data_IF_244199597901
#
_entry.id   IF_244199597901
#
_cell.length_a   1.000
_cell.length_b   1.000
_cell.length_c   1.000
_cell.angle_alpha   90.00
_cell.angle_beta   90.00
_cell.angle_gamma   90.00
#
_symmetry.space_group_name_H-M   'P 1'
#
loop_
_entity.id
_entity.type
_entity.pdbx_description
1 polymer ?
#
# COMPACT_ATOMS: atom_id res chain seq x y z
N UNK A 1 50.63 -4.41 -46.29
CA UNK A 1 50.96 -5.53 -44.59
C UNK A 1 49.89 -5.80 -43.90
N UNK A 2 49.64 -7.00 -43.97
CA UNK A 2 48.66 -7.62 -42.92
C UNK A 2 48.97 -7.89 -41.71
N UNK A 3 47.53 -7.56 -40.89
CA UNK A 3 47.50 -7.93 -39.17
C UNK A 3 47.62 -9.32 -39.05
N UNK A 4 48.35 -10.26 -38.11
CA UNK A 4 48.16 -11.24 -37.71
C UNK A 4 47.12 -11.17 -36.54
N UNK A 5 46.70 -12.35 -36.57
CA UNK A 5 45.92 -12.76 -35.56
C UNK A 5 46.61 -13.51 -34.18
N UNK A 6 46.61 -13.41 -33.24
CA UNK A 6 47.24 -15.15 -31.69
C UNK A 6 45.74 -13.97 -30.51
N UNK A 7 45.23 -14.96 -30.80
CA UNK A 7 44.43 -15.37 -29.34
C UNK A 7 45.15 -16.01 -28.16
N UNK A 8 45.21 -16.00 -26.90
CA UNK A 8 45.09 -17.48 -26.04
C UNK A 8 44.70 -16.97 -24.84
N UNK A 9 43.87 -17.26 -24.18
CA UNK A 9 43.58 -17.56 -22.71
C UNK A 9 43.74 -16.36 -21.68
N UNK A 10 42.69 -16.37 -21.18
CA UNK A 10 42.72 -16.42 -19.52
C UNK A 10 42.09 -17.22 -19.13
N UNK A 11 42.53 -18.01 -17.98
CA UNK A 11 42.42 -19.32 -17.57
C UNK A 11 40.97 -19.11 -16.58
N UNK A 12 39.94 -19.49 -16.24
CA UNK A 12 39.39 -20.18 -15.19
C UNK A 12 40.24 -20.04 -13.78
N UNK A 13 40.42 -19.20 -12.97
CA UNK A 13 40.57 -18.97 -11.37
C UNK A 13 39.03 -19.23 -10.66
N UNK A 14 39.19 -20.18 -9.83
CA UNK A 14 38.01 -20.30 -9.07
C UNK A 14 38.61 -19.97 -7.76
N UNK A 15 37.80 -18.28 -7.95
CA UNK A 15 38.64 -17.89 -6.19
C UNK A 15 36.78 -18.14 -5.11
N UNK A 16 37.53 -18.67 -3.59
CA UNK A 16 36.14 -18.88 -3.52
C UNK A 16 35.51 -17.63 -2.50
N UNK A 17 34.17 -17.60 -2.89
CA UNK A 17 33.08 -16.28 -2.15
C UNK A 17 32.67 -16.59 -1.41
N UNK A 18 33.84 -16.26 0.17
CA UNK A 18 33.10 -16.03 1.58
C UNK A 18 32.01 -15.01 1.39
N UNK A 19 31.15 -16.00 1.69
CA UNK A 19 29.86 -14.63 1.71
C UNK A 19 29.56 -14.57 2.88
N UNK A 20 29.25 -13.33 3.34
CA UNK A 20 28.64 -12.99 4.91
C UNK A 20 27.05 -13.48 4.67
N UNK A 21 26.97 -14.39 5.72
CA UNK A 21 25.51 -14.75 6.60
C UNK A 21 25.49 -13.83 7.41
N UNK A 22 24.38 -12.73 7.28
CA UNK A 22 23.96 -12.29 8.78
C UNK A 22 22.38 -13.40 9.75
N UNK A 23 22.83 -13.22 10.53
CA UNK A 23 21.94 -14.07 11.39
C UNK A 23 21.43 -12.81 12.20
N UNK A 24 19.93 -13.29 12.32
CA UNK A 24 19.19 -11.96 13.22
C UNK A 24 18.55 -13.37 14.13
N UNK A 25 19.01 -13.07 15.30
CA UNK A 25 17.88 -13.86 16.52
C UNK A 25 16.44 -13.23 16.92
N UNK A 26 15.50 -13.22 16.09
CA UNK A 26 14.35 -13.19 17.13
C UNK A 26 13.77 -13.91 17.91
N UNK A 27 13.09 -14.03 19.24
CA UNK A 27 12.59 -14.26 20.14
C UNK A 27 13.06 -15.80 20.14
N UNK A 28 14.18 -15.90 20.62
CA UNK A 28 15.18 -17.46 20.46
C UNK A 28 15.05 -18.26 19.04
N UNK A 29 14.57 -17.90 18.19
CA UNK A 29 14.99 -19.03 17.06
C UNK A 29 15.71 -17.79 16.18
N UNK A 30 16.65 -18.68 15.44
CA UNK A 30 17.52 -18.21 14.69
C UNK A 30 16.51 -18.38 13.04
N UNK A 31 16.64 -17.27 12.65
CA UNK A 31 16.21 -17.58 10.87
C UNK A 31 17.23 -16.68 9.52
N UNK A 32 17.50 -17.88 9.66
CA UNK A 32 18.09 -17.84 8.34
C UNK A 32 17.96 -17.29 7.11
N UNK A 33 18.30 -16.24 6.92
CA UNK A 33 17.55 -15.75 5.34
C UNK A 33 18.21 -16.16 4.39
N UNK A 34 18.09 -17.45 3.59
CA UNK A 34 18.60 -17.54 2.19
C UNK A 34 17.55 -17.05 1.46
N UNK A 35 18.42 -15.83 0.27
CA UNK A 35 18.29 -14.95 -0.54
C UNK A 35 18.42 -16.19 -1.71
N UNK A 36 17.70 -16.50 -2.46
CA UNK A 36 17.64 -17.23 -3.68
C UNK A 36 17.76 -18.86 -3.41
N UNK A 37 17.09 -19.63 -4.09
CA UNK A 37 16.88 -20.80 -4.78
C UNK A 37 17.89 -21.21 -6.00
N UNK A 38 19.31 -21.79 -5.26
CA UNK A 38 19.92 -22.21 -6.58
C UNK A 38 19.70 -23.68 -7.15
N UNK A 39 18.77 -23.56 -8.18
CA UNK A 39 18.64 -24.90 -8.80
C UNK A 39 20.20 -25.04 -9.32
N UNK A 40 20.46 -26.15 -8.99
CA UNK A 40 21.95 -27.20 -8.94
C UNK A 40 21.07 -28.10 -10.62
N UNK A 41 21.44 -27.24 -11.41
CA UNK A 41 21.29 -28.15 -12.84
C UNK A 41 23.17 -29.03 -13.27
N UNK A 42 23.02 -30.21 -12.79
CA UNK A 42 24.12 -31.22 -13.51
C UNK A 42 24.96 -30.86 -14.56
N UNK A 43 26.38 -31.27 -14.61
CA UNK A 43 26.73 -30.58 -15.66
C UNK A 43 26.39 -31.67 -16.63
N UNK A 44 26.05 -33.02 -16.17
CA UNK A 44 25.17 -34.15 -17.56
C UNK A 44 23.77 -33.89 -17.34
N UNK A 45 23.08 -32.99 -17.00
CA UNK A 45 21.66 -32.62 -17.54
C UNK A 45 22.08 -31.57 -18.43
N UNK A 46 23.00 -30.52 -18.48
CA UNK A 46 23.17 -29.67 -19.70
C UNK A 46 24.03 -30.53 -20.44
N UNK A 47 24.78 -31.01 -20.53
CA UNK A 47 25.11 -31.66 -21.48
C UNK A 47 24.17 -32.25 -22.29
N UNK A 48 23.35 -33.00 -21.75
CA UNK A 48 22.15 -33.59 -22.61
C UNK A 48 20.78 -32.77 -23.42
N UNK A 49 20.71 -31.84 -22.28
CA UNK A 49 20.50 -30.64 -23.18
C UNK A 49 20.95 -30.03 -24.59
N UNK A 50 22.43 -30.46 -24.77
CA UNK A 50 22.75 -29.48 -26.07
C UNK A 50 23.17 -30.32 -26.83
N UNK A 51 22.71 -31.91 -26.56
CA UNK A 51 23.01 -32.81 -27.67
C UNK A 51 22.10 -32.46 -28.46
N UNK A 52 22.08 -32.04 -30.09
CA UNK A 52 21.42 -31.97 -31.12
C UNK A 52 21.30 -30.50 -31.20
N UNK A 53 21.43 -29.47 -30.51
CA UNK A 53 21.53 -28.24 -30.94
C UNK A 53 22.65 -27.34 -31.30
N UNK A 54 22.85 -26.97 -32.55
CA UNK A 54 24.13 -26.67 -33.19
C UNK A 54 23.66 -24.68 -32.38
N UNK A 55 25.12 -24.17 -32.31
CA UNK A 55 25.32 -23.49 -31.54
C UNK A 55 24.80 -22.21 -32.18
N UNK A 56 23.73 -21.17 -32.16
CA UNK A 56 23.39 -20.31 -33.06
C UNK A 56 24.28 -19.74 -33.25
N UNK A 57 24.16 -19.10 -35.10
CA UNK A 57 25.35 -18.52 -35.56
C UNK A 57 25.35 -16.82 -35.17
N UNK A 58 25.91 -16.17 -35.57
CA UNK A 58 25.82 -14.89 -35.31
C UNK A 58 24.56 -14.04 -35.63
N UNK A 59 24.23 -14.44 -37.03
CA UNK A 59 22.90 -13.47 -37.55
C UNK A 59 21.89 -14.17 -36.69
N UNK A 60 21.76 -15.36 -36.12
CA UNK A 60 20.42 -16.08 -35.62
C UNK A 60 20.54 -15.09 -34.19
N UNK A 61 21.81 -14.90 -33.23
CA UNK A 61 22.00 -14.59 -32.45
C UNK A 61 21.68 -13.12 -32.59
N UNK A 62 21.87 -12.44 -33.50
CA UNK A 62 21.30 -10.86 -33.81
C UNK A 62 20.12 -10.72 -33.86
N UNK A 63 19.45 -11.25 -34.94
CA UNK A 63 18.01 -11.44 -35.00
C UNK A 63 16.90 -11.89 -33.74
N UNK A 64 17.65 -12.77 -32.70
CA UNK A 64 16.64 -13.05 -31.68
C UNK A 64 17.38 -11.80 -30.73
N UNK A 65 18.17 -11.26 -30.78
CA UNK A 65 18.25 -9.89 -29.98
C UNK A 65 17.27 -9.03 -30.11
N UNK A 66 17.30 -8.70 -31.79
CA UNK A 66 16.27 -7.50 -31.96
C UNK A 66 14.86 -7.83 -31.52
N UNK A 67 14.66 -9.68 -31.52
CA UNK A 67 13.42 -10.00 -31.64
C UNK A 67 13.16 -9.49 -30.55
N UNK A 68 13.65 -9.96 -29.38
CA UNK A 68 13.95 -10.12 -27.70
C UNK A 68 13.86 -8.29 -27.60
N UNK A 69 14.53 -7.39 -28.18
CA UNK A 69 14.83 -6.42 -28.02
C UNK A 69 13.14 -5.60 -28.39
N UNK A 70 12.38 -6.05 -29.32
CA UNK A 70 11.19 -5.10 -29.91
C UNK A 70 10.10 -6.38 -29.03
N UNK A 71 10.41 -7.39 -28.76
CA UNK A 71 9.34 -7.57 -27.60
C UNK A 71 9.12 -7.14 -26.20
N UNK A 72 10.94 -6.63 -25.94
CA UNK A 72 10.85 -5.96 -24.54
C UNK A 72 10.37 -4.68 -24.93
N UNK A 73 10.40 -3.98 -26.20
CA UNK A 73 10.09 -2.49 -26.94
C UNK A 73 8.82 -2.71 -26.46
N UNK A 74 8.08 -3.40 -27.56
CA UNK A 74 6.76 -3.48 -27.29
C UNK A 74 5.91 -3.54 -25.73
N UNK A 75 6.22 -4.61 -25.01
CA UNK A 75 6.04 -5.16 -23.56
C UNK A 75 6.42 -3.62 -22.59
N UNK A 76 7.65 -2.95 -22.84
CA UNK A 76 7.48 -1.15 -22.55
C UNK A 76 6.50 -0.16 -22.72
N UNK A 77 6.60 -0.29 -23.78
CA UNK A 77 5.67 0.63 -24.58
C UNK A 77 3.56 -0.05 -23.84
N UNK A 78 4.03 -0.88 -23.89
CA UNK A 78 2.36 -1.82 -23.48
C UNK A 78 2.12 -1.20 -21.35
N UNK A 79 3.59 -1.06 -20.88
CA UNK A 79 3.33 -0.45 -19.41
C UNK A 79 3.47 0.94 -19.50
N UNK A 80 2.37 1.65 -19.41
CA UNK A 80 2.10 2.74 -18.95
C UNK A 80 2.86 3.14 -17.87
N UNK A 81 4.18 4.09 -18.32
CA UNK A 81 4.75 4.14 -17.36
C UNK A 81 4.79 4.43 -15.87
N UNK A 82 4.79 3.65 -14.73
CA UNK A 82 4.36 3.54 -13.55
C UNK A 82 4.91 4.95 -13.37
N UNK A 83 4.05 5.72 -12.12
CA UNK A 83 4.55 6.94 -11.31
C UNK A 83 5.46 7.32 -10.98
N UNK A 84 6.23 8.29 -11.06
CA UNK A 84 7.51 8.92 -10.23
C UNK A 84 7.45 7.97 -9.07
N UNK A 85 9.30 6.95 -8.87
CA UNK A 85 9.27 6.92 -7.51
C UNK A 85 9.92 7.83 -6.91
N UNK A 86 9.80 9.26 -7.10
CA UNK A 86 9.87 10.46 -6.24
C UNK A 86 8.47 11.25 -5.98
N UNK A 87 7.66 10.86 -6.16
CA UNK A 87 6.36 11.02 -6.32
C UNK A 87 6.28 11.17 -4.34
N UNK A 88 5.41 12.00 -3.88
CA UNK A 88 4.35 11.91 -2.69
C UNK A 88 4.20 10.64 -1.95
N UNK A 89 3.50 10.14 -2.85
CA UNK A 89 2.91 8.47 -2.64
C UNK A 89 3.92 7.43 -2.09
N UNK A 90 5.55 7.58 -2.75
CA UNK A 90 6.23 6.77 -2.42
C UNK A 90 6.74 7.35 -1.25
N UNK A 91 7.16 8.80 -1.40
CA UNK A 91 7.96 8.89 -0.35
C UNK A 91 7.68 9.89 1.42
N UNK A 92 5.93 9.83 1.12
CA UNK A 92 5.47 10.68 2.42
C UNK A 92 5.44 9.04 3.25
N UNK A 93 5.89 9.28 4.58
CA UNK A 93 5.70 8.08 5.79
C UNK A 93 4.00 7.21 5.61
N UNK A 94 3.02 8.70 5.44
CA UNK A 94 1.72 7.86 5.91
C UNK A 94 0.64 7.45 4.09
N UNK A 95 1.49 7.14 3.26
CA UNK A 95 1.19 6.87 2.13
C UNK A 95 1.81 5.73 1.79
N UNK A 96 3.57 5.80 1.79
CA UNK A 96 4.42 4.74 1.10
C UNK A 96 4.49 3.57 1.42
N UNK A 97 3.66 3.21 3.15
CA UNK A 97 3.78 2.04 3.39
C UNK A 97 2.94 0.79 2.51
N UNK A 98 1.86 1.40 2.46
CA UNK A 98 0.62 1.12 1.51
C UNK A 98 0.83 1.34 -0.13
N UNK A 99 1.49 2.03 -0.95
CA UNK A 99 1.85 2.50 -2.05
C UNK A 99 1.83 1.55 -3.14
N UNK A 100 2.74 0.21 -2.83
CA UNK A 100 2.75 -1.00 -3.36
C UNK A 100 1.61 -1.66 -3.74
N UNK A 101 0.36 -1.42 -2.75
CA UNK A 101 -0.57 -2.19 -2.65
C UNK A 101 -1.90 -1.65 -4.26
N UNK A 102 -1.60 -0.96 -4.11
CA UNK A 102 -2.12 0.35 -5.20
C UNK A 102 -1.40 0.23 -6.99
N UNK A 103 -0.37 -1.02 -6.84
CA UNK A 103 -0.11 -0.81 -8.31
C UNK A 103 -1.39 -1.19 -9.31
N UNK A 104 -1.79 -2.38 -9.24
CA UNK A 104 -3.52 -2.17 -10.06
C UNK A 104 -4.21 -1.44 -10.82
N UNK A 105 -4.31 0.07 -9.50
CA UNK A 105 -4.81 1.08 -9.92
C UNK A 105 -4.25 1.77 -11.43
N UNK A 106 -2.79 1.69 -11.30
CA UNK A 106 -2.38 2.04 -12.54
C UNK A 106 -2.50 1.90 -13.75
N UNK A 107 -2.95 0.47 -13.92
CA UNK A 107 -3.14 -0.42 -15.13
C UNK A 107 -4.79 -0.07 -15.84
N UNK A 108 -5.15 0.24 -14.72
CA UNK A 108 -6.62 0.48 -14.84
C UNK A 108 -6.93 2.08 -14.76
N UNK A 109 -6.17 2.83 -14.98
CA UNK A 109 -6.34 4.21 -14.54
C UNK A 109 -7.03 5.13 -16.26
N UNK A 110 -7.73 5.83 -15.96
CA UNK A 110 -8.29 6.68 -17.18
C UNK A 110 -7.13 8.17 -17.03
N UNK A 111 -6.26 8.28 -16.03
CA UNK A 111 -5.75 9.23 -15.86
C UNK A 111 -4.42 8.78 -16.23
N UNK A 112 -3.34 10.09 -16.29
CA UNK A 112 -2.22 9.37 -16.44
C UNK A 112 -1.89 8.87 -14.90
N UNK A 113 -0.28 8.32 -14.73
CA UNK A 113 0.08 8.01 -13.48
C UNK A 113 0.41 8.80 -12.18
N UNK A 114 0.96 10.00 -12.75
CA UNK A 114 1.26 10.80 -11.81
C UNK A 114 -0.04 11.09 -11.27
N UNK A 115 -0.93 11.67 -11.80
CA UNK A 115 -2.17 12.18 -11.63
C UNK A 115 -2.98 10.80 -10.21
N UNK A 116 -2.55 9.59 -11.41
CA UNK A 116 -3.16 8.88 -9.99
C UNK A 116 -2.38 8.49 -8.59
N UNK A 117 -0.96 8.91 -8.87
CA UNK A 117 -0.17 8.85 -7.60
C UNK A 117 -0.48 9.53 -6.35
N UNK A 118 -0.70 10.99 -7.24
CA UNK A 118 -1.72 11.89 -6.89
C UNK A 118 -2.42 11.98 -5.70
N UNK A 119 -3.53 11.58 -6.44
CA UNK A 119 -4.96 11.18 -6.11
C UNK A 119 -4.70 9.99 -4.91
N UNK A 120 -3.70 9.05 -5.26
CA UNK A 120 -3.94 7.77 -3.97
C UNK A 120 -3.01 8.46 -2.85
N UNK A 121 -2.53 9.44 -2.94
CA UNK A 121 -2.07 10.01 -1.88
C UNK A 121 -3.00 10.83 -1.29
N UNK A 122 -3.23 11.65 -1.16
CA UNK A 122 -4.24 12.70 -1.04
C UNK A 122 -5.55 11.63 -0.11
N UNK A 123 -5.82 10.63 -0.99
CA UNK A 123 -6.90 9.15 -0.37
C UNK A 123 -6.36 8.92 0.77
N UNK A 124 -5.07 8.96 0.75
CA UNK A 124 -4.62 7.68 2.40
C UNK A 124 -4.18 9.08 3.59
N UNK A 125 -4.08 9.89 3.11
CA UNK A 125 -3.26 10.83 4.41
C UNK A 125 -4.36 11.55 4.79
N UNK A 126 -4.35 12.58 5.91
CA UNK A 126 -4.96 12.90 7.03
C UNK A 126 -4.37 14.35 7.26
N UNK A 127 -5.60 15.09 7.67
CA UNK A 127 -5.23 16.81 7.61
C UNK A 127 -4.31 17.09 8.99
N UNK A 128 -4.81 15.85 9.86
CA UNK A 128 -3.50 15.88 11.21
C UNK A 128 -3.88 14.69 11.72
N UNK A 129 -2.48 14.77 12.71
CA UNK A 129 -2.46 13.33 13.52
C UNK A 129 -3.71 13.16 14.52
N UNK A 130 -4.25 11.90 14.70
CA UNK A 130 -5.55 12.00 15.03
C UNK A 130 -5.33 11.45 17.00
N UNK A 131 -5.91 12.23 17.66
CA UNK A 131 -5.81 12.14 19.01
C UNK A 131 -6.38 10.92 19.97
N UNK A 132 -7.67 10.24 19.34
CA UNK A 132 -8.18 9.12 19.99
C UNK A 132 -8.53 8.00 18.85
N UNK A 133 -9.30 7.02 19.73
CA UNK A 133 -9.70 6.26 18.71
C UNK A 133 -11.02 6.50 17.85
N UNK A 134 -11.82 8.05 18.30
CA UNK A 134 -13.05 8.25 17.01
C UNK A 134 -11.98 9.07 16.51
N UNK A 135 -11.84 10.33 16.20
CA UNK A 135 -10.78 10.80 15.37
C UNK A 135 -9.87 9.64 14.01
N UNK A 136 -9.79 8.98 14.92
CA UNK A 136 -8.61 7.61 14.36
C UNK A 136 -10.06 6.74 13.30
N UNK A 137 -11.00 6.26 13.61
CA UNK A 137 -12.03 6.01 13.22
C UNK A 137 -12.38 6.88 11.78
N UNK A 138 -12.55 8.69 12.06
CA UNK A 138 -13.12 9.30 11.29
C UNK A 138 -11.96 9.64 10.18
N UNK A 139 -10.77 9.40 10.45
CA UNK A 139 -9.70 9.61 9.56
C UNK A 139 -9.69 8.02 8.80
N UNK A 140 -9.97 6.80 9.39
CA UNK A 140 -10.16 5.69 8.26
C UNK A 140 -11.24 5.38 7.64
N UNK A 141 -12.66 6.20 8.09
CA UNK A 141 -13.94 6.15 6.82
C UNK A 141 -13.38 7.49 5.72
N UNK A 142 -12.70 7.78 6.42
CA UNK A 142 -12.54 9.16 5.36
C UNK A 142 -11.88 8.71 3.96
N UNK A 143 -10.57 7.88 4.58
CA UNK A 143 -9.90 7.37 3.38
C UNK A 143 -10.55 6.15 2.52
N UNK A 144 -11.74 5.75 3.55
CA UNK A 144 -12.19 4.81 2.44
C UNK A 144 -13.08 5.19 1.31
N UNK A 145 -14.12 6.99 1.40
CA UNK A 145 -14.49 7.43 1.24
C UNK A 145 -13.53 7.87 0.16
N UNK A 146 -12.23 8.86 0.15
CA UNK A 146 -11.27 9.05 -1.01
C UNK A 146 -10.93 8.12 -1.99
N UNK A 147 -10.87 7.04 -1.38
CA UNK A 147 -10.53 5.69 -2.31
C UNK A 147 -11.81 5.06 -3.43
N UNK A 148 -12.71 5.16 -2.83
CA UNK A 148 -14.13 5.12 -3.55
C UNK A 148 -14.20 5.92 -4.31
N UNK A 149 -13.88 7.25 -4.23
CA UNK A 149 -14.31 8.08 -4.66
C UNK A 149 -12.96 8.07 -6.09
N UNK A 150 -11.87 7.83 -5.61
CA UNK A 150 -10.95 7.27 -6.65
C UNK A 150 -11.07 6.45 -7.67
N UNK A 151 -11.59 5.02 -7.24
CA UNK A 151 -12.10 4.47 -7.80
C UNK A 151 -13.31 4.39 -8.53
N UNK A 152 -14.16 5.62 -8.15
CA UNK A 152 -15.37 6.15 -9.33
C UNK A 152 -15.12 6.83 -10.28
N UNK A 153 -14.25 7.76 -9.97
CA UNK A 153 -13.76 8.60 -11.42
C UNK A 153 -12.93 8.61 -11.78
N UNK A 154 -11.85 7.73 -11.75
CA UNK A 154 -10.54 7.38 -12.35
C UNK A 154 -10.31 5.80 -12.72
N UNK A 155 -11.12 5.24 -12.54
CA UNK A 155 -10.84 3.52 -12.49
C UNK A 155 -11.79 3.35 -13.56
N UNK A 156 -11.29 2.48 -14.45
CA UNK A 156 -11.94 1.99 -15.76
C UNK A 156 -13.25 1.39 -15.22
N UNK A 157 -14.91 1.69 -16.49
CA UNK A 157 -15.69 0.83 -15.91
C UNK A 157 -15.98 -0.94 -15.59
N UNK A 158 -15.03 -0.87 -16.25
CA UNK A 158 -14.71 -2.83 -16.30
C UNK A 158 -13.77 -3.36 -15.37
N UNK A 159 -13.18 -2.18 -14.42
CA UNK A 159 -12.08 -2.83 -13.25
C UNK A 159 -12.89 -2.06 -11.85
N UNK A 160 -14.35 -1.14 -12.28
CA UNK A 160 -14.23 -0.53 -10.67
C UNK A 160 -14.75 -1.52 -9.79
N UNK A 161 -15.65 -2.64 -9.85
CA UNK A 161 -16.01 -3.70 -8.92
C UNK A 161 -14.82 -4.20 -8.46
N UNK A 162 -13.91 -4.75 -8.71
CA UNK A 162 -12.68 -5.19 -8.10
C UNK A 162 -11.80 -4.35 -7.82
N UNK A 163 -11.57 -2.74 -7.84
CA UNK A 163 -11.48 -2.18 -7.13
C UNK A 163 -11.45 -1.50 -5.82
N UNK A 164 -12.87 -1.87 -5.50
CA UNK A 164 -14.27 -1.59 -4.90
C UNK A 164 -13.78 -2.31 -3.81
N UNK A 165 -13.92 -3.95 -4.40
CA UNK A 165 -13.63 -5.11 -3.13
C UNK A 165 -12.14 -4.75 -2.81
N UNK A 166 -10.86 -4.59 -3.61
CA UNK A 166 -10.42 -4.18 -2.65
C UNK A 166 -9.67 -2.90 -1.81
N UNK A 167 -10.74 -2.12 -2.37
CA UNK A 167 -10.76 -0.57 -0.84
C UNK A 167 -11.15 -1.39 0.12
N UNK A 168 -12.62 -2.16 -0.18
CA UNK A 168 -13.24 -2.48 1.25
C UNK A 168 -12.13 -3.92 1.90
N UNK A 169 -11.18 -4.53 1.13
CA UNK A 169 -10.65 -5.32 2.12
C UNK A 169 -9.12 -4.79 2.19
N UNK A 170 -8.96 -3.43 2.10
CA UNK A 170 -7.66 -2.43 2.60
C UNK A 170 -8.32 -2.15 3.69
N UNK A 171 -9.63 -1.08 3.74
CA UNK A 171 -10.00 -0.63 5.21
C UNK A 171 -10.27 -1.52 6.16
N UNK A 172 -10.44 -2.92 5.82
CA UNK A 172 -10.04 -3.99 7.00
C UNK A 172 -8.84 -4.70 7.18
N UNK A 173 -8.41 -4.14 6.21
CA UNK A 173 -6.46 -4.86 6.90
C UNK A 173 -6.15 -3.69 7.94
N UNK A 174 -6.62 -2.07 7.71
CA UNK A 174 -6.33 -0.98 8.04
C UNK A 174 -6.86 -1.35 9.44
N UNK A 175 -8.08 -1.53 9.78
CA UNK A 175 -8.85 -1.67 11.08
C UNK A 175 -8.44 -3.13 11.67
N UNK A 176 -7.99 -3.79 11.60
CA UNK A 176 -7.45 -5.14 12.14
C UNK A 176 -6.11 -4.93 12.92
N UNK A 177 -5.35 -4.02 11.87
CA UNK A 177 -3.99 -3.17 12.11
C UNK A 177 -4.16 -2.67 13.71
N UNK A 178 -5.20 -1.11 13.26
CA UNK A 178 -5.31 -0.83 14.46
C UNK A 178 -5.95 -1.67 15.95
N UNK A 179 -6.46 -2.47 15.63
CA UNK A 179 -6.80 -3.40 17.16
C UNK A 179 -5.76 -4.75 17.40
N UNK A 180 -4.58 -4.95 16.75
CA UNK A 180 -3.59 -5.36 16.82
C UNK A 180 -2.76 -4.66 17.33
N UNK A 181 -2.73 -3.37 17.64
CA UNK A 181 -1.52 -2.48 17.96
C UNK A 181 -2.31 -2.37 19.36
N UNK A 182 -3.75 -2.22 19.42
CA UNK A 182 -4.46 -1.97 20.79
C UNK A 182 -4.55 -3.40 21.84
N UNK A 183 -4.50 -4.29 21.14
CA UNK A 183 -4.35 -5.10 22.06
C UNK A 183 -3.24 -5.39 22.49
N UNK A 184 -1.70 -5.05 21.41
CA UNK A 184 -0.47 -4.97 22.11
C UNK A 184 0.00 -4.28 23.32
N UNK A 185 -0.74 -2.80 23.42
CA UNK A 185 -0.55 -2.06 24.28
C UNK A 185 -1.40 -2.27 25.36
N UNK A 186 -2.42 -2.87 25.47
CA UNK A 186 -3.41 -3.52 26.71
C UNK A 186 -2.29 -4.63 27.24
N UNK A 187 -1.73 -5.35 26.76
CA UNK A 187 -1.08 -6.00 27.53
C UNK A 187 0.35 -6.10 27.64
N UNK A 188 1.07 -5.06 27.14
CA UNK A 188 2.01 -4.37 27.90
C UNK A 188 1.80 -3.17 29.17
N UNK A 189 0.32 -2.78 28.93
CA UNK A 189 -0.18 -2.35 30.02
C UNK A 189 -0.37 -3.12 30.91
N UNK A 190 -1.17 -4.74 30.94
CA UNK A 190 -1.37 -5.39 31.80
C UNK A 190 0.10 -5.94 32.71
N UNK A 191 0.66 -6.17 31.96
CA UNK A 191 2.08 -6.98 32.42
C UNK A 191 2.63 -6.03 33.21
N UNK A 192 2.38 -4.60 32.93
CA UNK A 192 3.48 -3.33 33.60
C UNK A 192 2.62 -3.33 34.87
N UNK A 193 1.03 -2.86 35.31
CA UNK A 193 0.30 -3.21 36.22
C UNK A 193 0.40 -4.11 37.22
N UNK A 194 0.80 -5.67 36.65
CA UNK A 194 0.91 -6.83 37.26
C UNK A 194 2.46 -6.71 38.20
N UNK A 195 3.11 -6.17 37.63
CA UNK A 195 4.47 -5.51 38.28
C UNK A 195 4.90 -4.91 38.98
N UNK A 196 3.68 -3.82 39.16
CA UNK A 196 3.34 -2.86 40.09
C UNK A 196 2.80 -3.39 41.41
N UNK A 197 2.15 -4.26 41.36
CA UNK A 197 0.75 -5.16 42.30
C UNK A 197 -0.70 -4.55 41.83
N UNK A 198 -0.50 -3.73 40.89
CA UNK A 198 -2.45 -3.16 40.39
C UNK A 198 -2.94 -4.20 39.96
N UNK A 199 -3.56 -5.28 40.42
CA UNK A 199 -4.57 -6.44 40.36
C UNK A 199 -5.29 -5.93 39.72
N UNK A 200 -5.86 -4.59 40.04
CA UNK A 200 -7.30 -4.18 38.99
C UNK A 200 -6.89 -3.88 38.38
N UNK A 201 -5.82 -3.05 37.72
CA UNK A 201 -5.80 -2.56 36.66
C UNK A 201 -5.24 -3.29 35.63
N UNK A 202 -4.42 -4.58 36.06
CA UNK A 202 -4.26 -5.63 35.03
C UNK A 202 -5.33 -6.17 34.62
N UNK A 203 -6.48 -6.23 35.51
CA UNK A 203 -7.61 -7.08 35.57
C UNK A 203 -8.53 -6.05 34.48
N UNK A 204 -8.95 -4.93 34.21
CA UNK A 204 -8.83 -4.13 33.41
C UNK A 204 -8.58 -4.17 32.39
N UNK A 205 -7.45 -4.09 32.18
CA UNK A 205 -6.86 -4.68 30.52
C UNK A 205 -7.10 -5.66 29.86
N UNK A 206 -7.09 -7.07 30.78
CA UNK A 206 -7.26 -8.21 30.34
C UNK A 206 -8.51 -8.03 29.68
N UNK A 207 -9.55 -7.35 30.56
CA UNK A 207 -11.33 -7.25 30.35
C UNK A 207 -11.14 -6.78 28.54
N UNK A 208 -10.51 -5.28 28.42
CA UNK A 208 -10.20 -4.74 27.25
C UNK A 208 -9.37 -5.86 26.11
N UNK A 209 -8.63 -6.45 26.47
CA UNK A 209 -8.33 -7.54 25.06
C UNK A 209 -9.58 -8.72 24.98
N UNK A 210 -10.37 -9.21 25.66
CA UNK A 210 -11.30 -10.04 25.67
C UNK A 210 -12.40 -9.19 24.69
N UNK A 211 -12.57 -8.24 25.00
CA UNK A 211 -13.73 -6.82 24.41
C UNK A 211 -13.13 -7.04 22.98
N UNK A 212 -12.12 -6.76 22.64
CA UNK A 212 -11.49 -6.65 21.33
C UNK A 212 -11.41 -7.75 20.21
N UNK A 213 -11.12 -9.14 21.47
CA UNK A 213 -11.02 -10.68 20.96
C UNK A 213 -12.72 -10.80 20.23
N UNK A 214 -13.58 -9.87 21.44
CA UNK A 214 -15.07 -10.66 21.04
C UNK A 214 -15.79 -9.48 19.55
N UNK A 215 -15.38 -8.32 19.32
CA UNK A 215 -15.58 -7.23 18.63
C UNK A 215 -16.45 -6.14 18.99
N UNK A 216 -16.34 -5.95 21.00
CA UNK A 216 -16.94 -5.44 21.41
C UNK A 216 -16.63 -4.40 22.44
N UNK A 217 -15.65 -3.91 21.90
CA UNK A 217 -14.56 -2.60 22.33
C UNK A 217 -14.99 -1.50 21.31
N UNK A 218 -15.20 -0.46 22.76
CA UNK A 218 -15.44 0.22 22.07
C UNK A 218 -14.96 1.46 21.25
N UNK A 219 -13.18 1.44 20.94
CA UNK A 219 -12.79 1.30 19.23
C UNK A 219 -12.86 0.86 18.51
N UNK A 220 -13.92 -0.52 18.39
CA UNK A 220 -14.45 -1.15 17.59
C UNK A 220 -15.71 -0.72 16.99
N UNK A 221 -16.64 -0.47 18.04
CA UNK A 221 -17.88 -0.19 17.90
C UNK A 221 -17.57 1.19 17.17
N UNK A 222 -16.82 2.38 17.67
CA UNK A 222 -16.96 3.25 16.96
C UNK A 222 -16.36 3.19 15.44
N UNK A 223 -15.38 2.81 15.37
CA UNK A 223 -14.93 2.78 13.98
C UNK A 223 -15.59 2.04 13.05
N UNK A 224 -16.57 1.13 13.50
CA UNK A 224 -17.56 0.23 12.62
C UNK A 224 -18.84 1.20 12.35
N UNK A 225 -19.39 2.33 13.56
CA UNK A 225 -20.20 2.95 13.15
C UNK A 225 -19.56 4.31 11.96
N UNK A 226 -18.38 4.94 12.20
CA UNK A 226 -17.79 5.90 11.44
C UNK A 226 -17.67 5.30 10.04
N UNK A 227 -17.07 4.19 9.53
CA UNK A 227 -17.14 3.58 8.14
C UNK A 227 -18.40 3.27 7.80
N UNK A 228 -19.76 3.05 8.66
CA UNK A 228 -21.14 3.07 8.05
C UNK A 228 -21.32 3.75 7.71
N UNK A 229 -21.22 5.05 7.63
CA UNK A 229 -21.82 6.50 7.58
C UNK A 229 -21.37 6.66 6.06
N UNK A 230 -19.68 6.66 5.94
CA UNK A 230 -18.82 7.03 4.64
C UNK A 230 -19.58 5.51 3.03
N UNK A 231 -19.63 4.43 4.03
CA UNK A 231 -20.36 3.68 3.18
C UNK A 231 -21.96 3.86 2.47
N UNK A 232 -22.29 4.87 2.95
CA UNK A 232 -23.50 5.25 2.82
C UNK A 232 -23.42 5.95 1.26
N UNK A 233 -24.40 5.68 -0.01
CA UNK A 233 -24.48 6.19 -1.11
C UNK A 233 -25.17 7.98 -0.65
N UNK A 234 -24.99 8.46 0.37
CA UNK A 234 -25.11 9.44 0.73
C UNK A 234 -24.35 10.32 0.44
N UNK A 235 -24.11 11.88 0.42
CA UNK A 235 -23.67 12.98 -0.22
C UNK A 235 -23.10 13.75 1.09
N UNK A 236 -21.20 13.57 1.19
CA UNK A 236 -20.16 14.00 2.00
C UNK A 236 -21.05 15.01 2.96
N UNK A 237 -22.06 16.00 2.83
CA UNK A 237 -22.84 17.13 3.99
C UNK A 237 -23.62 15.92 5.09
N UNK A 238 -24.51 14.63 4.48
CA UNK A 238 -24.57 14.13 5.68
C UNK A 238 -23.58 12.86 6.04
N UNK A 239 -22.46 13.02 5.18
CA UNK A 239 -21.66 11.87 6.45
C UNK A 239 -20.75 12.97 7.39
N UNK A 240 -20.59 14.16 7.14
CA UNK A 240 -20.29 15.60 8.04
C UNK A 240 -21.33 15.78 8.94
N UNK A 241 -22.35 15.77 8.79
CA UNK A 241 -23.54 15.89 10.01
C UNK A 241 -23.59 14.44 10.46
N UNK A 242 -23.53 13.28 10.26
CA UNK A 242 -23.71 12.36 11.27
C UNK A 242 -22.58 11.92 12.24
N UNK A 243 -21.09 12.41 11.36
CA UNK A 243 -20.42 12.49 12.67
C UNK A 243 -20.03 13.39 13.16
N UNK A 244 -20.81 14.59 13.45
CA UNK A 244 -21.11 15.75 14.62
C UNK A 244 -22.25 15.16 15.47
N UNK A 245 -23.25 14.69 14.80
CA UNK A 245 -24.32 14.11 15.70
C UNK A 245 -23.33 13.10 16.70
N UNK A 246 -22.67 11.90 15.68
CA UNK A 246 -22.05 10.71 16.52
C UNK A 246 -21.23 11.78 17.84
N UNK A 247 -20.36 12.70 17.44
CA UNK A 247 -19.70 13.63 18.80
C UNK A 247 -20.34 13.90 19.98
N UNK A 248 -21.49 14.59 18.94
CA UNK A 248 -22.64 15.68 19.84
C UNK A 248 -23.21 14.65 20.93
N UNK A 249 -23.32 13.25 20.45
CA UNK A 249 -23.89 11.62 21.30
C UNK A 249 -22.74 10.99 22.42
N UNK A 250 -21.71 10.96 21.81
CA UNK A 250 -20.62 10.53 22.97
C UNK A 250 -20.68 10.56 23.94
N UNK A 251 -20.68 11.30 24.53
CA UNK A 251 -20.59 11.55 26.20
C UNK A 251 -19.18 11.87 26.44
N UNK A 252 -18.57 12.42 25.42
CA UNK A 252 -17.34 12.90 25.67
C UNK A 252 -16.50 13.66 26.35
N UNK A 253 -15.64 13.71 27.11
CA UNK A 253 -15.30 15.54 27.47
C UNK A 253 -15.71 16.72 26.95
N UNK A 254 -16.19 17.76 27.48
CA UNK A 254 -16.23 18.94 26.44
C UNK A 254 -15.11 19.36 25.55
N UNK A 255 -13.89 19.30 26.60
CA UNK A 255 -12.48 19.75 25.75
C UNK A 255 -12.26 18.51 23.95
N UNK A 256 -12.37 17.24 24.81
CA UNK A 256 -12.67 16.41 23.91
C UNK A 256 -13.47 16.36 22.38
N UNK A 257 -14.63 16.79 22.60
CA UNK A 257 -15.51 17.45 21.97
C UNK A 257 -15.12 18.31 20.66
N UNK A 258 -14.71 19.11 21.59
CA UNK A 258 -13.89 20.36 20.76
C UNK A 258 -12.90 19.86 19.81
N UNK A 259 -12.16 19.40 20.38
CA UNK A 259 -11.14 18.17 19.52
C UNK A 259 -11.39 17.71 18.53
N UNK A 260 -12.53 16.45 18.69
CA UNK A 260 -13.38 15.80 17.90
C UNK A 260 -13.57 16.89 16.62
N UNK A 261 -14.41 17.98 16.90
CA UNK A 261 -15.45 18.74 16.14
C UNK A 261 -14.20 19.84 15.00
N UNK A 262 -13.09 20.22 16.05
CA UNK A 262 -12.32 20.88 14.78
C UNK A 262 -11.66 19.61 14.24
N UNK A 263 -11.36 17.95 14.34
CA UNK A 263 -10.81 16.99 13.33
C UNK A 263 -11.97 16.95 12.22
N UNK A 264 -12.95 17.11 12.91
CA UNK A 264 -14.81 16.99 11.77
C UNK A 264 -14.32 18.14 10.28
N UNK A 265 -13.86 19.18 10.87
CA UNK A 265 -13.89 20.68 9.67
C UNK A 265 -12.67 20.29 9.20
N UNK A 266 -11.63 20.12 9.60
CA UNK A 266 -10.28 19.75 8.77
C UNK A 266 -10.86 18.95 7.56
N UNK A 267 -11.00 17.41 8.09
CA UNK A 267 -11.60 16.56 6.92
C UNK A 267 -12.83 17.36 6.07
N UNK A 268 -13.45 17.86 6.27
CA UNK A 268 -14.45 18.75 5.74
C UNK A 268 -13.39 19.20 4.35
N UNK A 269 -12.64 20.22 4.95
CA UNK A 269 -12.00 20.66 4.08
C UNK A 269 -11.02 20.27 3.20
N UNK A 270 -10.50 19.13 3.79
CA UNK A 270 -9.40 18.05 2.83
C UNK A 270 -10.36 17.38 1.95
N UNK A 271 -11.88 16.87 2.49
CA UNK A 271 -12.45 16.06 0.83
C UNK A 271 -12.55 17.53 0.13
N UNK A 272 -13.22 18.61 0.36
CA UNK A 272 -13.65 19.91 -0.42
C UNK A 272 -12.15 20.29 -1.58
N UNK A 273 -11.50 20.04 -0.83
CA UNK A 273 -9.52 20.27 -2.16
C UNK A 273 -9.77 18.87 -2.99
N UNK A 274 -9.92 17.57 -2.62
CA UNK A 274 -9.95 16.28 -2.85
C UNK A 274 -10.67 16.04 -4.11
N UNK A 275 -12.08 16.84 -3.69
CA UNK A 275 -13.01 16.98 -5.20
C UNK A 275 -12.12 17.98 -6.19
N UNK A 276 -11.74 18.73 -6.03
CA UNK A 276 -11.74 19.57 -6.56
C UNK A 276 -10.04 19.39 -7.29
N UNK A 277 -9.42 18.72 -6.71
CA UNK A 277 -8.35 18.08 -7.29
C UNK A 277 -8.49 17.28 -8.29
N UNK A 278 -10.02 16.12 -8.38
CA UNK A 278 -9.91 14.78 -9.02
C UNK A 278 -10.88 15.51 -10.24
N UNK A 279 -11.41 16.51 -10.05
CA UNK A 279 -12.15 17.30 -10.85
C UNK A 279 -10.78 18.03 -11.96
N UNK A 280 -9.48 18.66 -11.79
CA UNK A 280 -8.89 18.97 -12.15
C UNK A 280 -7.63 18.15 -13.70
N UNK A 281 -7.24 17.26 -12.60
CA UNK A 281 -6.84 16.38 -13.15
C UNK A 281 -7.23 15.54 -14.09
N UNK A 282 -8.42 15.47 -14.31
CA UNK A 282 -9.46 14.70 -15.32
C UNK A 282 -9.51 15.86 -16.56
N UNK A 283 -9.57 16.93 -16.52
CA UNK A 283 -9.67 18.07 -17.55
C UNK A 283 -8.00 18.12 -18.08
N UNK A 284 -7.45 18.07 -17.38
CA UNK A 284 -6.04 18.44 -18.23
C UNK A 284 -5.32 16.90 -18.93
N UNK A 285 -5.98 16.18 -18.72
CA UNK A 285 -5.43 14.71 -20.01
C UNK A 285 -7.09 14.81 -21.19
N UNK A 286 -8.16 15.30 -20.68
CA UNK A 286 -9.31 15.53 -21.72
C UNK A 286 -8.11 16.69 -23.19
N UNK A 287 -7.70 17.91 -22.30
CA UNK A 287 -7.33 18.57 -23.16
C UNK A 287 -6.17 18.52 -23.33
N UNK A 288 -5.11 17.53 -22.61
CA UNK A 288 -3.55 17.00 -23.66
C UNK A 288 -4.47 16.41 -24.95
N UNK A 289 -5.25 15.15 -24.79
CA UNK A 289 -5.47 14.58 -26.03
C UNK A 289 -6.22 14.77 -26.96
N UNK A 290 -7.01 16.54 -26.76
CA UNK A 290 -7.58 16.98 -28.09
C UNK A 290 -6.76 17.82 -29.10
N UNK A 291 -5.63 18.18 -27.94
CA UNK A 291 -4.01 19.06 -28.79
C UNK A 291 -2.91 17.67 -30.08
N UNK A 292 -3.45 16.62 -29.75
CA UNK A 292 -2.59 15.63 -30.44
C UNK A 292 -4.10 15.23 -32.01
N UNK A 293 -4.75 15.48 -31.73
CA UNK A 293 -5.94 15.16 -33.01
C UNK A 293 -5.76 16.55 -33.78
#
# INVERSE_FOLDING_TARGET
MSIQDVGSAAALQTLPEVRQSKTIIFAGKEIVTESSISVNISAEALAKGMEGHTAPTKEEGEKTAQAMATVRNANMATYSRGPSLASEFYADPQSAGDAVKFIDFFQHSSVNADDMAAALHQALISPQASGDYTTSAMDLSMTQAKLNEVVSKYISADYQQPASEFVAGFIAEKADQADQMNRVVLAQASTLAQSLGDTAQASYHQQAIEQLSAGTHDSQTVRNHMLSITASNSDSDSWFTQFNQSVDSSGTLPFIRDIEKNHISALQQQWQQFTVFLQTAKQSEAAQESVKL
#
